data_IF_888408376886
#
_entry.id   IF_888408376886
#
_cell.length_a   1.000
_cell.length_b   1.000
_cell.length_c   1.000
_cell.angle_alpha   90.00
_cell.angle_beta   90.00
_cell.angle_gamma   90.00
#
_symmetry.space_group_name_H-M   'P 1'
#
loop_
_entity.id
_entity.type
_entity.pdbx_description
1 polymer ?
#
# COMPACT_ATOMS: atom_id res chain seq x y z
N UNK A 1 -10.38 0.13 34.72
CA UNK A 1 -11.56 -0.71 34.65
C UNK A 1 -10.35 -1.35 33.30
N UNK A 2 -10.78 -3.08 33.73
CA UNK A 2 -9.91 -3.88 32.73
C UNK A 2 -10.91 -3.54 31.32
N UNK A 3 -10.45 -3.79 29.92
CA UNK A 3 -11.14 -3.98 29.00
C UNK A 3 -11.61 -5.54 28.74
N UNK A 4 -12.58 -4.99 28.07
CA UNK A 4 -13.36 -6.10 27.81
C UNK A 4 -13.00 -7.14 26.58
N UNK A 5 -12.31 -8.51 26.59
CA UNK A 5 -12.13 -9.19 25.58
C UNK A 5 -13.21 -9.84 25.52
N UNK A 6 -13.06 -10.63 24.40
CA UNK A 6 -14.15 -11.29 24.05
C UNK A 6 -13.87 -12.26 22.52
N UNK A 7 -13.64 -13.19 22.80
CA UNK A 7 -13.12 -14.42 21.40
C UNK A 7 -14.95 -14.63 20.82
N UNK A 8 -14.15 -14.62 19.71
CA UNK A 8 -15.41 -14.94 18.17
C UNK A 8 -14.91 -16.04 17.40
N UNK A 9 -15.25 -17.43 17.07
CA UNK A 9 -14.45 -18.67 16.33
C UNK A 9 -15.44 -18.02 15.06
N UNK A 10 -14.60 -18.76 14.38
CA UNK A 10 -14.86 -17.90 12.95
C UNK A 10 -14.67 -19.49 12.17
N UNK A 11 -16.04 -19.61 12.39
CA UNK A 11 -16.35 -21.65 11.31
C UNK A 11 -16.27 -21.10 10.09
N UNK A 12 -15.97 -22.14 9.36
CA UNK A 12 -16.45 -22.34 7.81
C UNK A 12 -17.83 -22.03 7.39
N UNK A 13 -17.87 -20.84 6.65
CA UNK A 13 -19.38 -20.50 6.24
C UNK A 13 -20.03 -19.39 6.70
N UNK A 14 -19.35 -19.05 8.10
CA UNK A 14 -20.10 -17.55 8.49
C UNK A 14 -20.13 -16.45 7.92
N UNK A 15 -21.13 -16.37 7.53
CA UNK A 15 -20.47 -14.68 6.48
C UNK A 15 -20.29 -13.56 7.64
N UNK A 16 -19.23 -12.77 7.54
CA UNK A 16 -18.57 -11.86 8.43
C UNK A 16 -19.47 -9.99 7.88
N UNK A 17 -20.36 -10.49 7.43
CA UNK A 17 -21.58 -8.81 7.23
C UNK A 17 -22.36 -8.63 8.16
N UNK A 18 -22.81 -9.83 9.40
CA UNK A 18 -23.26 -8.88 10.69
C UNK A 18 -22.29 -9.26 11.71
N UNK A 19 -20.81 -9.70 11.59
CA UNK A 19 -19.93 -9.59 12.70
C UNK A 19 -19.35 -8.10 11.83
N UNK A 20 -19.49 -7.31 11.08
CA UNK A 20 -18.92 -6.09 10.71
C UNK A 20 -20.08 -5.07 11.04
N UNK A 21 -21.50 -5.35 10.86
CA UNK A 21 -22.40 -4.45 11.50
C UNK A 21 -22.26 -4.83 12.88
N UNK A 22 -21.99 -5.39 13.48
CA UNK A 22 -21.60 -6.00 15.04
C UNK A 22 -21.12 -4.51 15.57
N UNK A 23 -19.55 -4.42 14.94
CA UNK A 23 -18.49 -3.63 15.11
C UNK A 23 -18.25 -1.82 14.74
N UNK A 24 -18.63 -1.98 13.01
CA UNK A 24 -18.91 -0.64 12.55
C UNK A 24 -20.55 -0.10 12.58
N UNK A 25 -21.14 0.48 13.81
CA UNK A 25 -22.36 0.94 13.89
C UNK A 25 -23.13 1.66 12.53
N UNK A 26 -21.83 2.54 12.08
CA UNK A 26 -22.58 2.87 10.76
C UNK A 26 -23.38 2.06 9.91
N UNK A 27 -22.91 0.94 9.98
CA UNK A 27 -23.94 -0.11 8.99
C UNK A 27 -25.28 -0.77 9.59
N UNK A 28 -25.39 -0.58 11.27
CA UNK A 28 -26.43 -0.84 12.08
C UNK A 28 -27.23 -0.09 11.97
N UNK A 29 -27.34 1.36 11.98
CA UNK A 29 -28.12 2.55 11.06
C UNK A 29 -28.63 2.52 10.08
N UNK A 30 -28.03 1.32 9.01
CA UNK A 30 -27.77 1.55 7.38
C UNK A 30 -27.85 2.23 6.77
N UNK A 31 -27.00 3.36 7.19
CA UNK A 31 -26.28 4.45 6.60
C UNK A 31 -25.02 3.93 5.49
N UNK A 32 -24.42 3.71 5.76
CA UNK A 32 -23.44 3.01 4.56
C UNK A 32 -22.68 1.72 5.08
N UNK A 33 -21.89 1.20 3.77
CA UNK A 33 -20.93 -0.08 4.03
C UNK A 33 -20.00 0.56 4.65
N UNK A 34 -19.10 0.22 5.07
CA UNK A 34 -17.55 0.55 5.92
C UNK A 34 -16.85 -1.21 5.02
N UNK A 35 -16.71 -0.66 3.33
CA UNK A 35 -16.16 -1.36 2.36
C UNK A 35 -14.48 -1.67 3.31
N UNK A 36 -13.42 -0.83 3.84
CA UNK A 36 -12.80 -1.23 4.69
C UNK A 36 -12.84 -2.38 5.30
N UNK A 37 -13.48 -2.02 6.11
CA UNK A 37 -13.51 -2.74 6.58
C UNK A 37 -14.04 -4.73 6.31
N UNK A 38 -14.86 -4.50 5.57
CA UNK A 38 -15.50 -5.99 5.03
C UNK A 38 -13.93 -6.64 3.92
N UNK A 39 -13.20 -5.44 3.68
CA UNK A 39 -12.27 -6.22 2.46
C UNK A 39 -11.36 -6.38 3.76
N UNK A 40 -10.50 -6.17 5.04
CA UNK A 40 -9.86 -6.56 5.99
C UNK A 40 -10.85 -8.39 6.63
N UNK A 41 -11.62 -8.16 6.77
CA UNK A 41 -12.71 -9.55 6.93
C UNK A 41 -12.25 -10.33 5.98
N UNK A 42 -12.37 -10.42 4.80
CA UNK A 42 -12.16 -10.88 3.16
C UNK A 42 -10.57 -11.76 3.40
N UNK A 43 -9.90 -10.59 3.87
CA UNK A 43 -8.40 -11.14 3.47
C UNK A 43 -8.44 -11.87 4.58
N UNK A 44 -8.86 -11.77 6.07
CA UNK A 44 -8.56 -12.44 6.98
C UNK A 44 -9.01 -14.13 6.62
N UNK A 45 -10.22 -14.50 5.81
CA UNK A 45 -10.66 -15.55 5.86
C UNK A 45 -9.98 -16.13 4.61
N UNK A 46 -9.56 -15.70 3.49
CA UNK A 46 -8.48 -16.19 3.21
C UNK A 46 -7.12 -16.44 3.29
N UNK A 47 -6.87 -16.07 4.28
CA UNK A 47 -5.71 -16.84 5.32
C UNK A 47 -6.37 -17.30 6.26
N UNK A 48 -7.27 -18.07 6.21
CA UNK A 48 -7.72 -19.12 6.94
C UNK A 48 -7.83 -19.15 8.74
N UNK A 49 -7.98 -17.65 9.03
CA UNK A 49 -9.02 -17.19 10.31
C UNK A 49 -9.95 -18.26 11.34
N UNK A 50 -9.47 -18.34 12.37
CA UNK A 50 -10.79 -19.30 13.43
C UNK A 50 -11.09 -18.61 13.99
N UNK A 51 -10.27 -17.63 14.77
CA UNK A 51 -10.73 -17.07 15.87
C UNK A 51 -10.04 -15.62 15.91
N UNK A 52 -11.28 -14.65 15.97
CA UNK A 52 -11.57 -13.37 16.00
C UNK A 52 -11.52 -12.64 17.37
N UNK A 53 -10.74 -11.82 18.31
CA UNK A 53 -9.96 -11.64 19.43
C UNK A 53 -10.85 -9.88 19.29
N UNK A 54 -11.64 -9.48 20.55
CA UNK A 54 -12.21 -8.82 20.31
C UNK A 54 -11.91 -7.85 22.07
N UNK A 55 -11.30 -6.74 21.57
CA UNK A 55 -11.29 -5.46 22.55
C UNK A 55 -11.85 -4.60 22.38
N UNK A 56 -12.73 -4.08 23.37
CA UNK A 56 -13.40 -2.82 23.66
C UNK A 56 -12.69 -1.90 24.14
N UNK A 57 -12.11 -0.73 23.95
CA UNK A 57 -11.23 0.31 24.36
C UNK A 57 -11.69 1.16 25.24
N UNK A 58 -11.53 1.02 26.78
CA UNK A 58 -12.20 2.14 27.64
C UNK A 58 -11.54 3.10 27.70
N UNK A 59 -10.08 2.36 27.63
CA UNK A 59 -8.57 3.59 28.10
C UNK A 59 -7.58 3.50 26.36
N UNK A 60 -7.79 4.08 25.72
CA UNK A 60 -7.54 3.65 24.66
C UNK A 60 -5.86 4.39 24.16
N UNK A 61 -5.18 3.86 23.17
CA UNK A 61 -3.60 4.57 23.24
C UNK A 61 -3.59 5.67 22.83
N UNK A 62 -2.56 6.60 23.08
CA UNK A 62 -2.43 7.81 22.69
C UNK A 62 -3.03 8.12 21.79
N UNK A 63 -2.49 7.81 20.28
CA UNK A 63 -2.92 8.01 19.18
C UNK A 63 -4.42 8.00 19.29
N UNK A 64 -5.33 6.93 19.49
CA UNK A 64 -6.48 7.50 19.23
C UNK A 64 -7.31 8.26 19.98
N UNK A 65 -6.63 8.46 21.36
CA UNK A 65 -6.66 9.93 22.15
C UNK A 65 -6.65 11.12 21.30
N UNK A 66 -5.81 11.24 20.96
CA UNK A 66 -5.52 12.27 20.39
C UNK A 66 -6.92 12.64 18.63
N UNK A 67 -7.02 11.40 18.44
CA UNK A 67 -8.04 11.62 17.06
C UNK A 67 -9.45 11.73 17.31
N UNK A 68 -9.62 11.71 18.70
CA UNK A 68 -10.96 11.42 19.46
C UNK A 68 -10.78 13.36 20.06
N UNK A 69 -9.72 13.54 20.53
CA UNK A 69 -9.80 15.04 20.82
C UNK A 69 -10.33 16.56 19.56
N UNK A 70 -9.48 15.74 18.41
CA UNK A 70 -9.38 16.09 17.22
C UNK A 70 -11.24 16.28 16.58
N UNK A 71 -11.70 15.33 16.67
CA UNK A 71 -13.47 15.28 16.78
C UNK A 71 -14.01 16.27 16.98
N UNK A 72 -13.90 15.70 18.80
CA UNK A 72 -14.44 16.93 19.50
C UNK A 72 -14.05 18.31 18.90
N UNK A 73 -12.86 18.87 19.18
CA UNK A 73 -12.49 20.16 18.62
C UNK A 73 -12.57 20.50 17.19
N UNK A 74 -13.23 19.80 16.58
CA UNK A 74 -13.40 20.34 14.80
C UNK A 74 -15.14 20.40 14.69
N UNK A 75 -15.75 18.98 15.63
CA UNK A 75 -17.38 19.65 16.10
C UNK A 75 -17.73 20.32 17.12
N UNK A 76 -16.84 21.03 17.52
CA UNK A 76 -17.30 22.10 18.87
C UNK A 76 -18.58 21.80 19.94
N UNK A 77 -18.46 19.92 19.98
CA UNK A 77 -19.51 19.29 20.86
C UNK A 77 -19.00 17.95 21.41
N UNK A 78 -19.14 17.45 22.09
CA UNK A 78 -18.75 15.95 22.82
C UNK A 78 -19.47 15.08 22.05
N UNK A 79 -18.48 14.07 20.96
CA UNK A 79 -19.23 13.34 20.51
C UNK A 79 -19.18 11.79 21.74
N UNK A 80 -20.24 11.33 21.50
CA UNK A 80 -19.65 9.62 21.76
C UNK A 80 -19.16 8.80 21.41
N UNK A 81 -18.16 7.75 21.88
CA UNK A 81 -17.57 7.34 21.43
C UNK A 81 -17.56 5.59 21.06
N UNK A 82 -16.83 4.80 20.60
CA UNK A 82 -17.20 3.63 21.13
C UNK A 82 -15.79 2.72 19.96
N UNK A 83 -14.78 2.22 20.59
CA UNK A 83 -13.77 2.09 19.88
C UNK A 83 -13.45 0.64 20.10
N UNK A 84 -13.25 0.15 18.80
CA UNK A 84 -12.91 -1.76 18.94
C UNK A 84 -11.79 -2.07 18.24
N UNK A 85 -10.75 -2.79 18.97
CA UNK A 85 -9.65 -3.38 18.46
C UNK A 85 -10.13 -4.61 17.84
N UNK A 86 -9.49 -5.38 16.80
CA UNK A 86 -10.07 -5.96 16.19
C UNK A 86 -9.25 -7.29 15.72
N UNK A 87 -8.39 -8.17 16.41
CA UNK A 87 -7.65 -9.35 16.33
C UNK A 87 -7.79 -10.30 15.62
N UNK A 88 -7.61 -11.05 14.26
CA UNK A 88 -7.57 -12.16 13.69
C UNK A 88 -6.39 -13.12 13.51
N UNK A 89 -6.55 -14.37 14.36
CA UNK A 89 -5.67 -15.47 14.58
C UNK A 89 -6.18 -16.23 13.40
N UNK A 90 -5.35 -17.76 13.12
CA UNK A 90 -5.43 -18.81 12.59
C UNK A 90 -5.44 -19.99 13.38
N UNK A 91 -5.49 -19.63 14.53
CA UNK A 91 -5.86 -20.63 15.89
C UNK A 91 -6.82 -20.57 16.64
N UNK A 92 -7.41 -21.59 17.13
CA UNK A 92 -9.27 -21.46 17.61
C UNK A 92 -8.15 -21.13 18.83
N UNK A 93 -9.06 -20.07 19.44
CA UNK A 93 -9.10 -19.49 20.91
C UNK A 93 -10.01 -19.23 21.32
N UNK A 94 -10.10 -19.07 22.89
CA UNK A 94 -11.49 -18.97 23.88
C UNK A 94 -11.05 -18.19 25.01
N UNK A 95 -10.03 -17.90 25.22
CA UNK A 95 -8.86 -17.68 26.31
C UNK A 95 -7.95 -16.89 26.04
N UNK A 96 -8.20 -15.45 27.27
CA UNK A 96 -6.13 -15.53 26.88
C UNK A 96 -5.09 -15.99 27.05
N UNK A 97 -5.52 -16.57 28.36
CA UNK A 97 -4.20 -17.94 28.23
C UNK A 97 -3.74 -18.58 27.34
N UNK A 98 -4.58 -19.17 26.26
CA UNK A 98 -4.33 -20.13 24.99
C UNK A 98 -3.66 -18.83 23.91
N UNK A 99 -3.74 -17.44 24.64
CA UNK A 99 -3.32 -16.70 23.23
C UNK A 99 -1.54 -16.09 23.49
N UNK A 100 -1.40 -15.99 24.71
CA UNK A 100 -0.07 -15.95 25.41
C UNK A 100 0.95 -17.24 24.64
N UNK A 101 0.53 -18.79 24.31
CA UNK A 101 1.04 -19.61 23.82
C UNK A 101 1.13 -19.17 22.44
N UNK A 102 0.48 -18.52 21.78
CA UNK A 102 0.36 -17.92 20.08
C UNK A 102 1.85 -17.79 19.91
N UNK A 103 2.58 -18.39 18.69
CA UNK A 103 3.58 -17.84 17.93
C UNK A 103 2.87 -16.59 17.01
N UNK A 104 3.94 -15.44 16.70
CA UNK A 104 3.48 -14.59 15.52
C UNK A 104 2.74 -15.22 14.48
N UNK A 105 3.25 -16.65 14.04
CA UNK A 105 2.84 -16.73 12.89
C UNK A 105 1.40 -16.83 12.62
N UNK A 106 0.46 -16.92 14.10
CA UNK A 106 -0.58 -17.25 13.91
C UNK A 106 -1.79 -15.93 14.31
N UNK A 107 -1.40 -14.25 14.37
CA UNK A 107 -1.34 -13.71 14.12
C UNK A 107 -1.57 -12.94 12.62
N UNK A 108 -2.66 -12.53 12.15
CA UNK A 108 -3.10 -12.51 10.77
C UNK A 108 -3.16 -10.76 10.49
N UNK A 109 -3.82 -10.40 11.55
CA UNK A 109 -4.31 -9.07 11.22
C UNK A 109 -4.90 -7.94 12.61
N UNK A 110 -4.61 -7.34 12.69
CA UNK A 110 -5.19 -6.46 14.07
C UNK A 110 -6.12 -5.20 13.25
N UNK A 111 -6.97 -4.86 14.07
CA UNK A 111 -7.50 -3.35 13.03
C UNK A 111 -8.06 -2.47 14.57
N UNK A 112 -8.28 -1.30 14.30
CA UNK A 112 -8.76 -0.56 15.10
C UNK A 112 -9.67 0.21 14.71
N UNK A 113 -11.44 -0.13 14.98
CA UNK A 113 -12.57 0.92 14.57
C UNK A 113 -13.10 1.86 15.68
N UNK A 114 -12.89 3.15 14.80
CA UNK A 114 -13.58 4.23 15.36
C UNK A 114 -15.04 4.26 15.26
N UNK A 115 -15.71 4.12 16.28
CA UNK A 115 -17.22 4.68 15.72
C UNK A 115 -17.72 5.92 17.00
N UNK A 116 -18.52 6.47 15.83
CA UNK A 116 -18.30 7.77 16.67
C UNK A 116 -20.13 8.40 16.95
N UNK A 117 -20.76 9.07 17.43
CA UNK A 117 -22.02 9.99 17.05
C UNK A 117 -21.87 11.20 17.20
N UNK A 118 -22.34 12.23 16.56
CA UNK A 118 -22.98 13.54 17.03
C UNK A 118 -24.32 14.29 17.17
N UNK A 119 -24.10 13.50 18.83
CA UNK A 119 -25.82 13.91 19.53
C UNK A 119 -26.94 13.13 18.95
N UNK A 120 -27.79 13.26 18.52
CA UNK A 120 -29.00 12.32 17.65
C UNK A 120 -28.69 12.11 16.30
N UNK A 121 -27.18 12.09 15.46
CA UNK A 121 -26.48 11.68 14.10
C UNK A 121 -26.84 10.15 14.47
N UNK A 122 -26.98 9.62 13.20
CA UNK A 122 -26.39 8.30 13.30
C UNK A 122 -25.18 7.92 13.65
N UNK A 123 -24.54 6.84 13.93
CA UNK A 123 -23.41 6.47 13.82
C UNK A 123 -22.28 6.30 12.53
N UNK A 124 -21.13 7.00 12.96
CA UNK A 124 -20.22 7.07 11.65
C UNK A 124 -19.07 5.98 12.27
N UNK A 125 -18.84 4.85 11.02
CA UNK A 125 -17.64 4.39 11.33
C UNK A 125 -16.01 3.98 10.73
N UNK A 126 -14.85 4.04 11.14
CA UNK A 126 -13.86 4.38 9.79
C UNK A 126 -12.80 3.26 10.43
N UNK A 127 -12.27 2.65 9.98
CA UNK A 127 -10.92 2.05 10.67
C UNK A 127 -9.97 2.91 10.19
N UNK A 128 -9.53 3.49 11.61
CA UNK A 128 -8.09 3.87 12.20
C UNK A 128 -7.19 3.76 11.63
N UNK A 129 -6.39 2.25 12.32
CA UNK A 129 -5.80 1.45 11.71
C UNK A 129 -5.80 0.61 11.36
N UNK A 130 -5.15 0.02 10.74
CA UNK A 130 -5.47 -1.67 10.39
C UNK A 130 -3.39 -2.33 10.15
N UNK A 131 -3.05 -3.36 10.78
CA UNK A 131 -2.09 -3.94 10.24
C UNK A 131 -2.24 -5.17 9.46
N UNK A 132 -1.88 -5.77 8.50
CA UNK A 132 -2.07 -6.97 8.18
C UNK A 132 -1.22 -7.55 7.32
N UNK A 133 -0.48 -8.81 7.57
CA UNK A 133 0.20 -9.65 7.33
C UNK A 133 -0.31 -10.17 5.53
N UNK A 134 0.94 -9.73 5.28
CA UNK A 134 0.61 -10.50 3.55
C UNK A 134 0.00 -11.32 3.69
N UNK A 135 -0.78 -11.69 2.62
CA UNK A 135 -1.74 -12.46 2.47
C UNK A 135 -1.46 -13.56 1.82
N UNK A 136 -1.75 -14.50 2.31
CA UNK A 136 -0.95 -16.28 1.93
C UNK A 136 -2.06 -17.10 2.28
N UNK A 137 -2.19 -18.25 1.52
CA UNK A 137 -3.01 -19.18 1.32
C UNK A 137 -1.80 -20.05 2.73
N UNK A 138 -2.38 -20.32 3.65
CA UNK A 138 -1.91 -21.18 4.66
C UNK A 138 -2.06 -22.87 4.52
N UNK A 139 -1.41 -23.90 4.82
CA UNK A 139 -2.12 -25.20 4.72
C UNK A 139 -2.39 -25.98 3.52
N UNK A 140 -2.28 -25.44 2.26
CA UNK A 140 -2.46 -25.83 0.93
C UNK A 140 -1.72 -27.48 1.21
N UNK A 141 -3.07 -28.29 0.58
CA UNK A 141 -3.13 -29.65 1.13
C UNK A 141 -1.63 -30.07 0.21
N UNK A 142 -1.15 -29.08 -1.26
CA UNK A 142 0.11 -30.19 -1.94
C UNK A 142 1.22 -29.31 -2.08
N UNK A 143 0.77 -27.82 -0.91
CA UNK A 143 2.52 -26.97 -1.24
C UNK A 143 2.71 -26.25 -0.37
N UNK A 144 1.91 -26.24 0.95
CA UNK A 144 1.94 -25.73 2.45
C UNK A 144 1.24 -24.20 2.11
N UNK A 145 2.72 -23.35 2.79
CA UNK A 145 2.17 -21.97 3.10
C UNK A 145 2.41 -21.48 1.38
N UNK A 146 1.43 -21.03 0.25
CA UNK A 146 1.87 -20.41 -0.80
C UNK A 146 1.20 -18.65 -0.60
N UNK A 147 2.26 -18.12 -0.86
CA UNK A 147 1.72 -16.59 -1.45
C UNK A 147 0.55 -16.46 -2.30
N UNK A 148 -0.28 -15.40 -2.02
CA UNK A 148 -1.16 -15.70 -3.11
C UNK A 148 -0.47 -15.26 -4.37
N UNK A 149 -0.68 -15.82 -5.48
CA UNK A 149 -0.30 -16.01 -6.60
C UNK A 149 0.44 -14.42 -6.93
N UNK A 150 1.52 -14.19 -7.85
CA UNK A 150 2.42 -12.90 -8.28
C UNK A 150 2.18 -12.07 -7.89
N UNK A 151 1.56 -12.13 -6.47
CA UNK A 151 2.06 -10.74 -5.67
C UNK A 151 3.49 -10.00 -5.16
N UNK A 152 3.93 -8.74 -5.67
CA UNK A 152 5.17 -8.40 -5.63
C UNK A 152 5.20 -7.40 -4.61
N UNK A 153 5.09 -7.57 -3.31
CA UNK A 153 4.83 -6.71 -2.52
C UNK A 153 6.32 -6.00 -1.97
N UNK A 154 6.96 -4.37 -2.32
CA UNK A 154 7.91 -4.42 -1.83
C UNK A 154 7.74 -3.36 -1.24
N UNK A 155 6.97 -3.16 -0.52
CA UNK A 155 7.05 -1.84 0.37
C UNK A 155 6.05 -2.21 1.47
N UNK A 156 6.83 -2.75 2.42
CA UNK A 156 6.51 -3.32 3.51
C UNK A 156 7.20 -3.59 4.94
N UNK A 157 6.91 -3.19 6.21
CA UNK A 157 7.51 -3.13 7.54
C UNK A 157 7.24 -4.39 8.47
N UNK A 158 8.23 -5.01 9.30
CA UNK A 158 7.72 -5.85 10.47
C UNK A 158 6.99 -4.67 11.45
N UNK A 159 6.01 -5.06 11.44
CA UNK A 159 4.98 -4.08 12.89
C UNK A 159 5.45 -5.30 14.35
N UNK A 160 5.24 -4.56 15.55
CA UNK A 160 4.87 -4.89 16.56
C UNK A 160 3.41 -4.50 16.96
N UNK A 161 2.67 -5.47 17.07
CA UNK A 161 1.14 -5.69 17.46
C UNK A 161 1.49 -6.28 18.57
N UNK A 162 0.24 -5.69 19.91
CA UNK A 162 0.33 -6.31 20.85
C UNK A 162 -1.52 -6.76 21.40
N UNK A 163 -2.13 -8.05 21.98
CA UNK A 163 -3.37 -7.84 22.59
C UNK A 163 -3.20 -8.20 23.47
N UNK A 164 -4.52 -7.22 24.53
CA UNK A 164 -4.03 -6.95 26.19
C UNK A 164 -5.60 -7.44 26.73
N UNK A 165 -4.96 -8.25 28.19
CA UNK A 165 -6.38 -8.32 28.75
C UNK A 165 -6.09 -7.82 30.19
N UNK A 166 -6.26 -7.10 30.53
CA UNK A 166 -6.04 -6.59 31.88
C UNK A 166 -4.98 -5.64 31.87
N UNK A 167 -3.75 -6.71 32.92
CA UNK A 167 -2.87 -6.46 32.92
C UNK A 167 -1.79 -7.11 32.28
N UNK A 168 -2.19 -8.34 31.78
CA UNK A 168 -1.53 -9.14 31.12
C UNK A 168 -1.12 -8.42 29.20
N UNK A 169 -0.55 -8.93 28.61
CA UNK A 169 -0.04 -8.47 27.34
C UNK A 169 0.79 -9.31 26.55
N UNK A 170 0.17 -10.13 25.50
CA UNK A 170 0.97 -10.81 24.57
C UNK A 170 1.15 -9.77 23.12
N UNK A 171 3.02 -9.84 22.70
CA UNK A 171 3.37 -9.13 21.74
C UNK A 171 3.53 -9.85 20.25
N UNK A 172 3.69 -9.90 19.36
CA UNK A 172 3.55 -10.63 18.18
C UNK A 172 4.42 -9.67 17.25
N UNK A 173 5.27 -10.01 16.66
CA UNK A 173 5.80 -8.91 15.61
C UNK A 173 5.47 -9.67 13.89
N UNK A 174 4.88 -9.16 12.99
CA UNK A 174 4.14 -9.27 12.02
C UNK A 174 4.91 -8.47 10.86
N UNK A 175 5.49 -9.20 9.19
CA UNK A 175 5.51 -8.52 8.37
C UNK A 175 4.28 -8.41 7.28
N UNK A 176 4.48 -7.01 6.93
CA UNK A 176 2.65 -6.85 6.38
C UNK A 176 3.03 -5.65 5.81
N UNK A 177 1.30 -5.27 6.14
CA UNK A 177 1.44 -3.46 5.48
C UNK A 177 0.07 -2.99 6.48
N UNK A 178 0.49 -1.43 6.79
CA UNK A 178 -0.30 -0.48 7.51
C UNK A 178 -1.30 -0.20 6.61
N UNK A 179 -2.88 0.15 7.05
CA UNK A 179 -3.70 0.48 6.25
C UNK A 179 -4.59 1.77 7.34
N UNK A 180 -4.57 3.05 6.98
CA UNK A 180 -5.85 3.73 7.52
C UNK A 180 -6.70 4.22 6.35
N UNK A 181 -8.40 4.46 7.25
CA UNK A 181 -9.48 4.73 6.39
C UNK A 181 -9.43 6.67 6.82
N UNK A 182 -9.94 7.25 6.26
CA UNK A 182 -10.13 8.98 6.01
C UNK A 182 -11.55 9.24 7.04
N UNK A 183 -11.59 9.82 7.97
CA UNK A 183 -13.09 9.93 8.51
C UNK A 183 -13.82 11.09 7.80
N UNK A 184 -12.97 11.97 6.74
CA UNK A 184 -13.64 13.30 6.09
C UNK A 184 -14.26 14.25 7.03
N UNK A 185 -13.76 14.46 8.65
CA UNK A 185 -13.71 15.35 9.08
C UNK A 185 -12.60 16.36 10.16
N UNK A 186 -11.82 15.50 10.25
CA UNK A 186 -10.34 15.90 10.51
C UNK A 186 -9.24 14.83 9.50
N UNK A 187 -9.56 14.12 9.01
CA UNK A 187 -8.77 13.55 7.78
C UNK A 187 -9.38 13.44 6.15
N UNK A 188 -8.37 13.59 5.39
CA UNK A 188 -8.51 13.33 4.08
C UNK A 188 -8.19 12.14 3.15
N UNK A 189 -8.24 11.62 2.38
CA UNK A 189 -7.61 10.53 1.35
C UNK A 189 -5.71 10.67 1.47
N UNK A 190 -5.50 12.39 1.38
CA UNK A 190 -4.28 12.58 1.28
C UNK A 190 -3.42 12.20 3.02
N UNK A 191 -4.22 12.26 3.72
CA UNK A 191 -3.79 11.45 5.06
C UNK A 191 -3.45 10.14 5.10
N UNK A 192 -4.86 9.51 4.57
CA UNK A 192 -4.66 7.99 4.53
C UNK A 192 -3.45 7.71 3.94
N UNK A 193 -3.39 8.25 3.07
CA UNK A 193 -2.42 7.99 1.76
C UNK A 193 -1.10 7.86 2.35
N UNK A 194 -0.66 9.25 3.02
CA UNK A 194 0.40 9.98 3.52
C UNK A 194 0.72 9.03 4.66
N UNK A 195 0.18 8.15 5.76
CA UNK A 195 0.19 7.31 6.33
C UNK A 195 0.70 6.16 6.17
N UNK A 196 -0.09 5.46 5.19
CA UNK A 196 -0.35 4.54 4.15
C UNK A 196 1.75 4.20 3.98
N UNK A 197 1.79 5.20 3.24
CA UNK A 197 3.52 5.61 2.93
C UNK A 197 4.26 5.61 3.83
N UNK A 198 4.50 6.02 4.76
CA UNK A 198 5.67 6.53 5.72
C UNK A 198 5.39 5.34 6.45
N UNK A 199 4.15 4.55 6.86
CA UNK A 199 4.25 3.61 8.27
C UNK A 199 4.43 2.32 7.09
N UNK A 200 4.59 1.99 6.30
CA UNK A 200 5.05 0.98 5.40
C UNK A 200 6.74 1.07 5.06
N UNK A 201 7.13 2.42 5.12
CA UNK A 201 8.55 2.51 4.66
C UNK A 201 9.45 1.72 6.18
N UNK A 202 10.52 0.73 5.74
CA UNK A 202 11.40 0.82 6.87
C UNK A 202 12.56 1.61 7.16
N UNK A 203 11.55 2.92 7.82
CA UNK A 203 12.38 4.26 8.50
C UNK A 203 12.63 3.56 9.89
N UNK A 204 14.30 3.41 9.87
CA UNK A 204 14.91 2.68 11.60
C UNK A 204 14.36 3.97 12.42
N UNK A 205 13.86 3.28 13.48
CA UNK A 205 13.48 4.12 14.90
C UNK A 205 12.08 5.26 14.67
N UNK A 206 11.69 5.15 13.73
CA UNK A 206 10.06 5.51 13.03
C UNK A 206 9.18 4.89 14.02
N UNK A 207 8.19 6.01 15.07
CA UNK A 207 7.07 5.02 15.73
C UNK A 207 5.72 5.32 14.10
N UNK A 208 4.91 4.79 14.05
CA UNK A 208 3.79 4.87 13.24
C UNK A 208 2.77 6.81 13.26
N UNK A 209 3.12 6.92 12.00
CA UNK A 209 2.07 7.68 12.07
C UNK A 209 0.44 7.68 12.12
N UNK A 210 0.12 9.26 12.33
CA UNK A 210 -1.34 9.03 11.91
C UNK A 210 -1.87 10.09 11.74
N UNK A 211 -3.22 10.33 11.29
CA UNK A 211 -3.58 11.62 10.74
C UNK A 211 -3.10 12.61 11.38
N UNK A 212 -3.76 12.73 13.03
CA UNK A 212 -3.07 13.95 13.86
C UNK A 212 -1.98 14.59 13.60
N UNK A 213 -0.96 13.31 13.44
CA UNK A 213 0.73 14.10 13.42
C UNK A 213 0.98 14.43 12.18
N UNK A 214 0.07 14.24 10.92
CA UNK A 214 0.32 14.53 9.82
C UNK A 214 -0.42 16.10 9.48
N UNK A 215 -1.33 16.47 10.62
CA UNK A 215 -2.04 17.90 10.88
C UNK A 215 -1.25 18.50 11.40
N UNK A 216 -0.41 17.79 12.36
CA UNK A 216 0.47 18.61 13.30
C UNK A 216 1.34 19.67 12.02
N UNK A 217 2.12 18.25 11.59
CA UNK A 217 3.02 18.78 10.42
C UNK A 217 2.50 19.81 9.98
N UNK A 218 1.28 19.96 8.88
CA UNK A 218 0.84 21.02 8.03
C UNK A 218 0.68 21.92 8.67
N UNK A 219 0.41 21.78 10.01
CA UNK A 219 -0.29 23.32 11.12
C UNK A 219 -1.86 23.16 11.41
N UNK A 220 -2.54 22.23 10.63
CA UNK A 220 -3.91 22.24 10.97
C UNK A 220 -4.38 22.01 12.32
N UNK A 221 -5.27 22.67 13.13
CA UNK A 221 -5.99 22.84 14.11
C UNK A 221 -7.01 22.46 14.64
N UNK A 222 -7.68 22.46 13.75
CA UNK A 222 -9.33 22.28 13.77
C UNK A 222 -10.31 23.16 14.13
N UNK A 223 -9.44 24.51 14.40
CA UNK A 223 -10.31 25.37 14.74
C UNK A 223 -10.13 26.72 14.35
N UNK A 224 -9.03 26.95 13.90
CA UNK A 224 -8.82 28.41 12.95
C UNK A 224 -8.19 27.78 11.41
N UNK A 225 -7.73 26.82 11.35
CA UNK A 225 -7.59 26.07 10.23
C UNK A 225 -8.00 24.56 9.85
N UNK A 226 -9.26 24.40 9.06
CA UNK A 226 -9.99 23.10 9.31
C UNK A 226 -8.99 22.92 7.59
N UNK A 227 -9.67 21.30 7.31
CA UNK A 227 -9.25 20.46 6.68
C UNK A 227 -10.54 20.52 5.01
N UNK A 228 -11.02 20.99 4.19
CA UNK A 228 -11.47 20.32 3.27
C UNK A 228 -11.13 19.41 1.83
N UNK A 229 -11.55 19.42 0.93
CA UNK A 229 -11.31 18.34 0.03
C UNK A 229 -10.24 19.00 -0.85
N UNK A 230 -10.01 20.16 -0.93
CA UNK A 230 -8.88 20.45 -1.85
C UNK A 230 -7.18 21.49 -1.07
N UNK A 231 -7.93 20.69 0.37
CA UNK A 231 -6.74 21.84 0.99
C UNK A 231 -5.19 21.38 1.55
N UNK A 232 -4.92 20.03 1.13
CA UNK A 232 -3.59 19.24 0.92
C UNK A 232 -3.08 20.03 -0.39
N UNK A 233 -2.49 20.64 0.14
CA UNK A 233 -1.31 21.03 -1.33
C UNK A 233 -0.05 20.28 -1.53
N UNK A 234 0.81 20.41 -2.79
CA UNK A 234 2.36 19.65 -3.22
C UNK A 234 3.16 20.06 -2.01
N UNK A 235 3.02 21.41 -1.48
CA UNK A 235 3.82 21.95 -0.38
C UNK A 235 3.58 20.99 1.10
N UNK A 236 2.19 20.84 1.49
CA UNK A 236 2.08 20.35 2.73
C UNK A 236 2.46 18.75 2.43
N UNK A 237 2.23 18.35 1.51
CA UNK A 237 2.77 16.58 1.17
C UNK A 237 4.49 16.96 1.58
N UNK A 238 4.85 17.53 0.83
CA UNK A 238 6.20 17.94 0.66
C UNK A 238 6.84 18.17 2.27
N UNK A 239 6.33 19.01 3.08
CA UNK A 239 6.93 19.26 4.52
C UNK A 239 6.59 18.22 5.46
N UNK A 240 5.47 16.94 5.12
CA UNK A 240 5.30 16.06 5.79
C UNK A 240 6.72 15.03 5.21
N UNK A 241 7.10 14.64 4.20
CA UNK A 241 7.86 13.54 4.23
C UNK A 241 9.22 14.23 3.74
N UNK A 242 9.46 15.30 4.22
CA UNK A 242 10.63 15.74 4.65
C UNK A 242 10.76 15.58 6.07
N UNK A 243 9.83 15.93 6.65
CA UNK A 243 10.23 15.57 8.41
C UNK A 243 10.67 13.96 8.90
N UNK A 244 10.53 13.17 7.68
CA UNK A 244 10.92 11.69 7.73
C UNK A 244 12.31 11.39 6.71
N UNK A 245 12.43 12.45 6.56
CA UNK A 245 13.71 12.35 5.50
C UNK A 245 13.49 11.51 4.14
N UNK A 246 12.36 12.14 3.87
CA UNK A 246 11.74 11.16 2.53
C UNK A 246 12.02 13.28 1.41
N UNK A 247 12.47 12.59 0.07
CA UNK A 247 11.84 13.25 -0.74
C UNK A 247 10.79 12.73 -1.85
N UNK A 248 10.74 13.86 -2.81
CA UNK A 248 9.50 13.48 -3.83
C UNK A 248 10.04 13.37 -5.23
N UNK A 249 9.82 12.77 -6.08
CA UNK A 249 10.10 12.85 -7.52
C UNK A 249 8.47 12.70 -8.12
N UNK A 250 8.41 14.22 -8.56
CA UNK A 250 6.82 14.43 -8.86
C UNK A 250 6.70 14.24 -10.63
N UNK A 251 5.49 13.73 -11.07
CA UNK A 251 5.45 13.46 -12.73
C UNK A 251 4.00 13.87 -12.34
N UNK A 252 3.83 15.13 -13.29
CA UNK A 252 2.40 15.76 -13.97
C UNK A 252 2.22 15.34 -15.35
N UNK A 253 1.75 14.32 -15.66
CA UNK A 253 1.51 13.78 -16.81
C UNK A 253 0.69 14.62 -17.87
N UNK A 254 0.03 15.47 -17.22
CA UNK A 254 -0.89 16.63 -17.97
C UNK A 254 0.02 17.77 -18.64
N UNK A 255 1.11 18.25 -17.08
CA UNK A 255 1.76 19.07 -17.83
C UNK A 255 2.94 18.80 -18.79
N UNK A 256 3.28 17.86 -18.57
CA UNK A 256 4.42 16.86 -19.52
C UNK A 256 3.90 15.83 -20.02
N UNK A 257 4.00 15.85 -21.43
CA UNK A 257 3.14 14.74 -22.63
C UNK A 257 4.37 14.06 -23.33
N UNK A 258 5.71 14.02 -22.10
CA UNK A 258 6.66 13.01 -22.27
C UNK A 258 5.98 11.52 -22.64
N UNK A 259 7.04 10.86 -23.41
CA UNK A 259 6.55 9.46 -23.78
C UNK A 259 6.71 8.64 -22.28
N UNK A 260 7.09 8.85 -21.29
CA UNK A 260 6.66 7.96 -20.01
C UNK A 260 5.70 8.09 -19.90
N UNK A 261 5.07 6.88 -19.90
CA UNK A 261 3.62 6.61 -19.27
C UNK A 261 3.78 6.16 -17.73
N UNK A 262 2.50 6.84 -17.06
CA UNK A 262 2.06 6.83 -15.35
C UNK A 262 2.56 5.41 -15.02
N UNK A 263 2.30 4.05 -15.98
CA UNK A 263 2.82 2.84 -15.89
C UNK A 263 4.48 2.85 -15.39
N UNK A 264 5.05 3.37 -16.47
CA UNK A 264 6.60 3.37 -16.40
C UNK A 264 6.98 3.81 -14.82
N UNK A 265 6.74 5.18 -14.35
CA UNK A 265 6.82 5.72 -13.56
C UNK A 265 6.48 5.04 -12.31
N UNK A 266 5.31 5.02 -12.39
CA UNK A 266 4.87 3.96 -11.08
C UNK A 266 5.62 2.73 -10.54
N UNK A 267 6.06 1.95 -11.93
CA UNK A 267 7.10 0.62 -11.87
C UNK A 267 8.64 0.43 -11.29
N UNK A 268 8.97 1.85 -11.88
CA UNK A 268 10.47 2.08 -11.59
C UNK A 268 10.61 2.51 -10.33
N UNK A 269 9.68 3.15 -8.93
CA UNK A 269 10.05 3.75 -7.83
C UNK A 269 9.21 2.16 -7.10
N UNK A 270 8.40 1.39 -7.64
CA UNK A 270 7.95 0.26 -6.64
C UNK A 270 8.83 -0.88 -6.68
N UNK A 271 9.55 -1.37 -8.02
CA UNK A 271 10.02 -2.28 -8.21
C UNK A 271 11.39 -1.76 -7.25
N UNK A 272 12.22 -0.43 -6.85
CA UNK A 272 13.11 -0.50 -6.08
C UNK A 272 12.48 -0.17 -4.49
N UNK A 273 11.35 -0.70 -4.19
CA UNK A 273 11.11 -0.18 -2.85
C UNK A 273 11.07 1.39 -2.42
N UNK A 274 10.37 1.72 -3.28
CA UNK A 274 9.57 2.91 -3.00
C UNK A 274 8.61 3.14 -3.49
N UNK A 275 7.35 3.29 -2.44
CA UNK A 275 5.84 3.86 -2.92
C UNK A 275 5.57 5.03 -3.43
N UNK A 276 4.67 5.25 -4.35
CA UNK A 276 4.15 5.69 -5.59
C UNK A 276 2.68 6.42 -4.34
N UNK A 277 2.82 7.94 -4.24
CA UNK A 277 0.98 8.22 -4.38
C UNK A 277 0.76 8.52 -5.92
N UNK A 278 -0.35 7.71 -6.05
CA UNK A 278 -1.03 8.00 -7.53
C UNK A 278 -2.05 8.65 -7.28
N UNK A 279 -2.27 10.05 -7.94
CA UNK A 279 -3.04 10.69 -8.48
C UNK A 279 -4.24 10.44 -9.24
N UNK A 280 -5.54 10.79 -8.99
CA UNK A 280 -6.34 10.71 -10.55
C UNK A 280 -8.09 11.34 -10.39
N UNK A 281 -8.28 11.78 -11.08
CA UNK A 281 -9.55 12.29 -10.93
C UNK A 281 -10.96 11.44 -11.27
N UNK A 282 -11.79 11.74 -9.81
CA UNK A 282 -13.04 10.50 -10.26
C UNK A 282 -14.00 11.86 -10.89
N UNK A 283 -13.87 13.01 -11.09
CA UNK A 283 -14.37 13.89 -11.98
C UNK A 283 -13.95 14.98 -12.17
N UNK A 284 -14.22 16.57 -12.53
CA UNK A 284 -13.43 17.27 -13.08
C UNK A 284 -13.24 17.92 -12.00
N UNK A 285 -13.44 18.05 -10.82
CA UNK A 285 -13.47 18.50 -9.64
C UNK A 285 -12.74 17.70 -8.02
N UNK A 286 -13.15 16.29 -8.30
CA UNK A 286 -12.67 15.61 -7.06
C UNK A 286 -11.50 14.82 -7.76
N UNK A 287 -10.24 14.91 -7.12
CA UNK A 287 -9.29 14.19 -6.81
C UNK A 287 -9.38 13.01 -6.02
N UNK A 288 -8.95 11.82 -6.21
CA UNK A 288 -8.60 10.64 -5.05
C UNK A 288 -7.15 10.52 -5.35
N UNK A 289 -6.71 9.93 -3.90
CA UNK A 289 -4.88 9.93 -4.20
C UNK A 289 -4.60 8.34 -3.61
N UNK A 290 -4.38 7.29 -3.85
CA UNK A 290 -3.71 6.45 -3.44
C UNK A 290 -2.38 5.73 -3.45
N UNK A 291 -1.91 5.11 -2.35
CA UNK A 291 -0.21 4.41 -2.71
C UNK A 291 -0.10 3.51 -2.79
N UNK A 292 0.63 3.36 -4.38
CA UNK A 292 0.56 2.19 -4.71
C UNK A 292 2.27 1.29 -3.92
N UNK A 293 2.15 0.22 -3.39
CA UNK A 293 2.96 -0.63 -3.00
C UNK A 293 4.10 -2.15 -3.34
N UNK A 294 3.54 -1.91 -4.31
CA UNK A 294 3.69 -3.01 -5.16
C UNK A 294 3.29 -3.50 -6.46
N UNK A 295 3.58 -4.75 -7.15
CA UNK A 295 2.99 -5.08 -8.47
C UNK A 295 2.68 -6.29 -8.39
N UNK A 296 1.79 -6.80 -9.61
CA UNK A 296 2.15 -8.49 -10.11
C UNK A 296 2.63 -8.37 -11.63
N UNK A 297 3.25 -9.54 -11.59
CA UNK A 297 3.82 -10.03 -13.39
C UNK A 297 2.93 -11.12 -13.85
N UNK A 298 3.00 -11.06 -15.01
CA UNK A 298 2.09 -12.04 -15.65
C UNK A 298 2.95 -12.03 -16.92
N UNK A 299 3.63 -13.34 -16.87
CA UNK A 299 4.76 -13.92 -17.73
C UNK A 299 4.13 -14.47 -19.54
N UNK A 300 2.48 -14.26 -19.47
CA UNK A 300 1.61 -14.95 -20.53
C UNK A 300 1.30 -13.41 -21.15
N UNK A 301 1.25 -12.17 -20.94
CA UNK A 301 1.19 -10.90 -21.11
C UNK A 301 1.44 -10.63 -22.87
N UNK A 302 0.82 -10.72 -23.97
CA UNK A 302 1.23 -11.16 -25.21
C UNK A 302 1.58 -10.04 -25.91
N UNK A 303 1.39 -8.82 -25.48
CA UNK A 303 2.13 -7.52 -26.34
C UNK A 303 3.85 -6.80 -26.13
N UNK A 304 4.37 -7.50 -24.43
CA UNK A 304 5.64 -7.79 -24.75
C UNK A 304 6.95 -8.47 -25.93
N UNK A 305 6.42 -9.67 -26.12
CA UNK A 305 6.53 -10.61 -26.92
C UNK A 305 6.23 -9.91 -28.36
N UNK A 306 4.56 -10.32 -28.51
CA UNK A 306 4.44 -9.95 -29.97
C UNK A 306 4.31 -8.44 -30.94
N UNK A 307 4.11 -7.31 -30.07
CA UNK A 307 4.84 -6.43 -30.92
C UNK A 307 6.12 -5.75 -31.22
N UNK A 308 6.73 -6.01 -30.22
CA UNK A 308 8.39 -6.11 -31.03
C UNK A 308 8.54 -6.88 -32.91
N UNK A 309 7.80 -8.45 -32.50
CA UNK A 309 8.08 -9.53 -33.52
C UNK A 309 6.84 -8.21 -34.74
N UNK A 310 5.66 -8.18 -34.47
CA UNK A 310 4.86 -7.54 -35.63
C UNK A 310 5.54 -6.42 -36.53
N UNK A 311 5.34 -5.15 -35.33
CA UNK A 311 5.51 -3.64 -35.65
C UNK A 311 7.01 -3.43 -35.96
N UNK A 312 8.27 -4.31 -35.29
CA UNK A 312 9.69 -4.04 -35.57
C UNK A 312 9.53 -3.27 -34.33
N UNK A 313 11.03 -3.53 -33.86
CA UNK A 313 11.66 -2.57 -32.69
C UNK A 313 11.64 -1.08 -33.08
N UNK A 314 11.03 -0.17 -32.91
CA UNK A 314 11.39 1.54 -33.56
C UNK A 314 13.18 1.48 -32.53
N UNK A 315 13.78 1.96 -33.36
CA UNK A 315 15.54 2.02 -32.74
C UNK A 315 15.24 3.36 -31.76
N UNK A 316 15.34 3.00 -30.34
CA UNK A 316 15.87 4.02 -29.42
C UNK A 316 17.09 3.53 -28.90
N UNK A 317 17.68 4.37 -29.23
CA UNK A 317 19.14 4.31 -28.60
C UNK A 317 19.77 3.41 -27.63
N UNK A 318 18.51 2.84 -26.48
CA UNK A 318 18.77 1.98 -25.33
C UNK A 318 18.36 0.93 -25.67
N UNK A 319 16.82 0.54 -25.91
CA UNK A 319 16.08 -0.11 -25.87
C UNK A 319 15.84 -1.27 -26.68
N UNK A 320 17.31 -1.11 -28.15
CA UNK A 320 17.75 -2.52 -28.58
C UNK A 320 18.45 -3.60 -27.84
N UNK A 321 18.77 -3.17 -26.79
CA UNK A 321 19.58 -4.15 -26.16
C UNK A 321 18.65 -4.82 -25.35
N UNK A 322 17.91 -4.44 -24.66
CA UNK A 322 17.39 -5.03 -23.31
C UNK A 322 15.83 -4.71 -23.87
N UNK A 323 14.87 -5.33 -22.82
CA UNK A 323 13.50 -4.98 -22.11
C UNK A 323 13.16 -4.94 -21.19
N UNK A 324 12.63 -3.52 -20.39
CA UNK A 324 12.13 -3.67 -18.69
C UNK A 324 10.67 -4.46 -18.69
N UNK A 325 11.23 -5.16 -17.65
CA UNK A 325 9.96 -5.94 -17.17
C UNK A 325 8.65 -5.73 -16.57
N UNK A 326 8.61 -4.04 -16.62
CA UNK A 326 7.56 -3.29 -16.72
C UNK A 326 6.10 -4.04 -17.67
N UNK A 327 6.67 -4.51 -19.01
CA UNK A 327 6.31 -4.53 -20.06
C UNK A 327 5.13 -5.84 -19.66
N UNK A 328 5.61 -6.57 -18.32
CA UNK A 328 4.33 -7.87 -17.92
C UNK A 328 4.02 -7.81 -16.59
N UNK A 329 4.04 -6.29 -16.11
CA UNK A 329 3.28 -5.42 -15.25
C UNK A 329 1.88 -6.09 -15.66
N UNK A 330 0.84 -6.48 -14.51
CA UNK A 330 -0.59 -6.93 -15.31
C UNK A 330 -1.63 -5.92 -14.22
N UNK A 331 -0.86 -5.96 -12.66
CA UNK A 331 -1.82 -5.01 -11.71
C UNK A 331 -0.54 -3.97 -10.94
N UNK A 332 -0.89 -2.96 -10.29
CA UNK A 332 -0.23 -2.58 -9.11
C UNK A 332 -1.43 -2.87 -8.20
N UNK A 333 -0.43 -3.14 -6.82
CA UNK A 333 -0.80 -3.45 -5.64
C UNK A 333 -1.08 -2.05 -4.54
N UNK A 334 -2.45 -1.17 -4.03
CA UNK A 334 -2.97 -0.28 -3.82
C UNK A 334 -3.79 -0.63 -2.19
N UNK A 335 -3.19 0.59 -1.69
CA UNK A 335 -4.19 0.39 -0.14
C UNK A 335 -5.57 1.86 -1.31
N UNK A 336 -6.86 1.80 -0.80
CA UNK A 336 -7.38 2.53 -1.42
C UNK A 336 -8.93 2.81 -0.04
N UNK A 337 -8.39 3.88 0.36
CA UNK A 337 -9.25 4.42 1.91
C UNK A 337 -10.58 3.95 1.66
N UNK A 338 -11.46 4.20 0.47
CA UNK A 338 -12.49 4.10 0.20
C UNK A 338 -13.37 2.38 0.16
N UNK A 339 -12.14 1.67 -0.06
CA UNK A 339 -12.38 0.24 -0.71
C UNK A 339 -11.49 -0.84 0.54
N UNK A 340 -10.74 -0.58 0.87
CA UNK A 340 -9.17 -1.27 1.92
C UNK A 340 -8.22 -1.77 1.31
N UNK A 341 -7.62 -2.46 1.59
CA UNK A 341 -6.27 -2.82 1.49
C UNK A 341 -5.82 -4.08 0.48
N UNK A 342 -4.58 -4.09 0.02
CA UNK A 342 -4.33 -4.91 -1.11
C UNK A 342 -4.90 -5.10 -2.23
N UNK A 343 -5.67 -4.01 -2.37
CA UNK A 343 -6.44 -4.21 -4.19
C UNK A 343 -5.23 -4.29 -5.34
N UNK A 344 -5.60 -4.91 -6.61
CA UNK A 344 -5.06 -5.02 -7.37
C UNK A 344 -5.63 -4.26 -8.38
N UNK A 345 -5.47 -3.00 -8.69
CA UNK A 345 -5.23 -1.78 -9.36
C UNK A 345 -4.44 -2.19 -10.83
N UNK A 346 -5.58 -2.68 -12.11
CA UNK A 346 -5.13 -3.48 -13.73
C UNK A 346 -4.04 -1.75 -13.78
N UNK A 347 -2.85 -2.44 -14.37
CA UNK A 347 -1.81 -1.38 -14.94
C UNK A 347 -2.30 -0.59 -16.00
N UNK A 348 -3.76 -0.93 -16.56
CA UNK A 348 -4.07 -0.18 -17.76
C UNK A 348 -5.28 0.47 -17.58
N UNK A 349 -5.98 0.75 -16.16
CA UNK A 349 -6.88 1.45 -15.60
C UNK A 349 -7.38 2.57 -16.48
N UNK A 350 -6.48 3.45 -15.71
CA UNK A 350 -6.48 4.75 -16.61
C UNK A 350 -6.04 5.37 -17.69
N UNK A 351 -7.21 6.17 -18.44
CA UNK A 351 -6.49 7.05 -19.64
C UNK A 351 -5.48 7.80 -19.50
N UNK A 352 -3.99 7.98 -20.18
CA UNK A 352 -3.39 9.16 -20.76
C UNK A 352 -3.93 10.46 -21.19
N UNK A 353 -5.32 10.18 -21.59
CA UNK A 353 -5.87 11.32 -22.57
C UNK A 353 -7.29 11.72 -21.36
N UNK A 354 -6.89 13.12 -21.68
CA UNK A 354 -7.90 13.97 -20.19
C UNK A 354 -9.37 13.85 -20.30
N UNK A 355 -10.01 13.50 -19.44
CA UNK A 355 -11.28 12.90 -19.44
C UNK A 355 -12.19 14.78 -20.04
N UNK A 356 -11.59 15.55 -20.09
CA UNK A 356 -12.39 16.86 -20.54
C UNK A 356 -12.27 16.89 -22.02
N UNK A 357 -11.04 16.26 -22.84
CA UNK A 357 -10.76 15.77 -24.18
C UNK A 357 -11.77 15.03 -24.62
N UNK A 358 -12.27 14.07 -24.34
CA UNK A 358 -13.16 12.93 -24.85
C UNK A 358 -14.72 12.98 -24.48
N UNK A 359 -15.02 13.82 -23.10
CA UNK A 359 -16.24 13.72 -22.53
C UNK A 359 -17.00 12.36 -21.88
N UNK A 360 -16.13 11.89 -21.83
CA UNK A 360 -16.07 10.39 -21.27
C UNK A 360 -15.75 10.42 -19.83
N UNK A 361 -16.71 10.36 -18.99
CA UNK A 361 -17.20 10.46 -17.66
C UNK A 361 -16.68 8.83 -17.11
N UNK A 362 -16.69 7.89 -18.11
CA UNK A 362 -16.62 6.40 -17.75
C UNK A 362 -14.97 6.07 -17.03
N UNK A 363 -14.04 7.09 -17.44
CA UNK A 363 -12.54 6.65 -17.47
C UNK A 363 -11.87 7.74 -16.80
N UNK A 364 -11.58 6.88 -15.47
CA UNK A 364 -10.70 7.64 -14.42
C UNK A 364 -9.42 7.88 -15.24
N UNK A 365 -9.14 9.42 -15.25
CA UNK A 365 -7.62 9.56 -15.51
C UNK A 365 -6.51 10.46 -14.29
N UNK A 366 -5.84 9.44 -14.41
CA UNK A 366 -4.00 9.87 -13.61
C UNK A 366 -3.36 11.00 -14.10
N UNK A 367 -3.37 12.23 -13.63
CA UNK A 367 -2.83 13.14 -13.88
C UNK A 367 -1.35 13.72 -13.07
N UNK A 368 -1.55 13.15 -12.11
CA UNK A 368 -0.72 13.15 -10.91
C UNK A 368 0.33 11.95 -10.38
N UNK A 369 1.50 11.76 -10.59
CA UNK A 369 2.52 10.68 -9.34
C UNK A 369 3.35 11.54 -8.82
N UNK A 370 3.59 11.14 -7.18
CA UNK A 370 4.88 11.04 -6.23
C UNK A 370 5.28 9.61 -6.01
N UNK A 371 6.88 9.50 -6.61
CA UNK A 371 7.93 8.45 -6.43
C UNK A 371 7.97 9.21 -4.57
N UNK A 372 7.93 8.28 -3.78
CA UNK A 372 8.54 8.78 -2.46
C UNK A 372 9.42 8.02 -2.07
N UNK A 373 10.53 8.56 -2.35
CA UNK A 373 12.26 7.91 -2.04
C UNK A 373 13.03 8.47 -0.99
N UNK A 374 13.65 8.05 -0.32
CA UNK A 374 15.09 8.46 0.28
C UNK A 374 15.88 9.70 0.00
N UNK A 375 15.97 10.40 0.99
CA UNK A 375 16.35 11.94 -0.21
C UNK A 375 18.21 11.92 -0.48
N UNK A 376 18.66 10.35 -0.13
CA UNK A 376 19.77 10.10 -0.94
C UNK A 376 19.91 9.50 -2.40
N UNK A 377 18.43 9.62 -2.97
CA UNK A 377 18.61 8.98 -4.35
C UNK A 377 18.17 9.87 -5.26
N UNK A 378 19.38 9.87 -6.30
CA UNK A 378 19.27 10.72 -7.28
C UNK A 378 19.89 10.93 -8.69
N UNK A 379 19.62 9.06 -8.87
CA UNK A 379 19.46 8.79 -10.12
C UNK A 379 18.47 8.09 -10.80
N UNK A 380 17.60 8.76 -11.41
CA UNK A 380 16.29 8.24 -11.90
C UNK A 380 16.32 6.56 -12.74
N UNK A 381 15.01 5.83 -12.53
CA UNK A 381 14.99 5.10 -12.64
C UNK A 381 15.34 4.54 -13.81
N UNK A 382 15.02 5.30 -15.05
CA UNK A 382 15.59 5.03 -16.31
C UNK A 382 16.69 4.78 -16.58
N UNK A 383 17.67 6.06 -15.83
CA UNK A 383 19.22 5.99 -16.49
C UNK A 383 19.49 4.87 -15.24
N UNK A 384 19.04 4.39 -14.33
CA UNK A 384 19.68 3.74 -13.28
C UNK A 384 19.54 2.38 -14.37
N UNK A 385 18.07 1.73 -14.71
CA UNK A 385 18.50 0.38 -16.26
C UNK A 385 19.47 0.78 -17.61
N UNK A 386 19.39 1.96 -17.91
CA UNK A 386 20.27 2.04 -18.95
C UNK A 386 21.93 1.92 -18.35
N UNK A 387 22.24 2.60 -17.26
CA UNK A 387 23.71 2.43 -16.75
C UNK A 387 23.70 1.08 -16.02
N UNK A 388 22.90 0.00 -15.99
CA UNK A 388 22.78 -1.18 -15.71
C UNK A 388 23.59 -2.01 -16.56
N UNK A 389 22.59 -1.71 -17.58
CA UNK A 389 23.07 -2.41 -19.17
C UNK A 389 23.92 -2.18 -19.62
N UNK A 390 24.71 -1.02 -19.63
CA UNK A 390 25.92 -0.73 -19.73
C UNK A 390 27.03 -1.44 -19.07
N UNK A 391 26.81 -1.23 -17.82
CA UNK A 391 27.92 -1.64 -16.67
C UNK A 391 27.95 -3.70 -17.11
N UNK A 392 26.93 -4.10 -17.05
CA UNK A 392 26.49 -5.58 -17.42
C UNK A 392 27.45 -6.25 -18.69
N UNK A 393 26.71 -5.38 -19.66
CA UNK A 393 27.83 -5.47 -20.60
C UNK A 393 28.78 -5.47 -21.50
N UNK A 394 29.07 -4.63 -20.23
CA UNK A 394 30.82 -4.15 -20.24
C UNK A 394 31.59 -5.28 -20.04
N UNK A 395 30.83 -5.17 -18.29
CA UNK A 395 31.40 -6.83 -17.92
C UNK A 395 31.57 -8.02 -18.45
N UNK A 396 30.53 -8.16 -18.99
CA UNK A 396 30.85 -9.55 -19.83
C UNK A 396 31.70 -9.71 -21.18
N UNK A 397 31.61 -8.32 -21.71
CA UNK A 397 32.63 -7.92 -22.98
C UNK A 397 33.93 -8.69 -22.23
N UNK A 398 34.50 -7.79 -20.86
CA UNK A 398 35.86 -8.00 -20.19
C UNK A 398 35.97 -9.88 -19.73
N UNK A 399 35.35 -10.35 -19.41
CA UNK A 399 35.20 -11.84 -18.81
C UNK A 399 35.22 -12.67 -20.13
N UNK A 400 34.89 -12.37 -21.37
CA UNK A 400 35.23 -12.96 -22.57
C UNK A 400 36.41 -12.77 -23.01
N UNK A 401 37.18 -11.27 -23.26
CA UNK A 401 38.45 -10.99 -23.19
C UNK A 401 39.66 -11.82 -22.19
N UNK A 402 39.67 -11.81 -20.72
CA UNK A 402 39.89 -12.63 -20.19
C UNK A 402 39.77 -13.67 -19.70
N UNK A 403 39.21 -14.63 -20.90
CA UNK A 403 38.78 -16.35 -20.64
C UNK A 403 38.21 -16.81 -19.13
N UNK A 404 37.60 -15.71 -18.55
CA UNK A 404 37.28 -15.74 -17.26
C UNK A 404 35.88 -16.92 -17.49
N UNK A 405 35.85 -18.20 -16.27
CA UNK A 405 34.77 -19.28 -15.88
C UNK A 405 33.87 -18.66 -15.96
N UNK A 406 32.66 -18.23 -16.88
CA UNK A 406 31.17 -18.02 -16.02
C UNK A 406 30.56 -19.32 -15.95
N UNK A 407 30.00 -18.98 -15.04
CA UNK A 407 28.59 -20.14 -14.50
C UNK A 407 27.31 -20.00 -15.62
N UNK A 408 26.72 -21.22 -15.65
CA UNK A 408 25.50 -21.30 -16.72
C UNK A 408 24.61 -19.90 -17.22
N UNK A 409 24.38 -19.11 -15.78
CA UNK A 409 23.53 -18.34 -16.37
C UNK A 409 24.12 -16.97 -17.02
N UNK A 410 25.36 -16.63 -16.99
CA UNK A 410 26.36 -15.99 -17.38
C UNK A 410 26.60 -16.46 -18.72
N UNK A 411 27.10 -17.42 -18.87
CA UNK A 411 27.21 -18.28 -20.31
C UNK A 411 25.64 -17.85 -21.08
N UNK A 412 24.19 -18.04 -20.55
CA UNK A 412 23.20 -17.79 -21.46
C UNK A 412 22.92 -16.24 -21.69
N UNK A 413 23.35 -15.14 -20.79
CA UNK A 413 22.96 -14.02 -20.79
C UNK A 413 23.78 -13.47 -21.89
N UNK A 414 25.63 -14.07 -21.99
CA UNK A 414 26.19 -13.13 -22.63
C UNK A 414 26.25 -14.01 -24.40
N UNK A 415 25.75 -15.87 -24.41
CA UNK A 415 24.84 -16.34 -25.53
C UNK A 415 24.05 -15.21 -25.98
N UNK A 416 22.51 -14.73 -25.77
CA UNK A 416 21.81 -13.69 -25.99
C UNK A 416 22.39 -12.71 -26.27
N UNK A 417 23.59 -11.68 -25.79
CA UNK A 417 23.94 -10.77 -26.63
C UNK A 417 24.42 -10.75 -27.68
N UNK A 418 25.09 -12.01 -28.18
CA UNK A 418 26.09 -12.17 -29.44
C UNK A 418 24.96 -13.07 -29.86
N UNK A 419 24.43 -13.19 -30.16
CA UNK A 419 22.81 -13.25 -31.78
C UNK A 419 22.60 -12.67 -32.19
N UNK A 420 22.62 -12.67 -33.70
CA UNK A 420 21.88 -11.95 -34.47
C UNK A 420 20.33 -12.30 -35.07
N UNK A 421 19.55 -11.49 -34.84
CA UNK A 421 19.61 -10.06 -34.42
C UNK A 421 19.79 -10.75 -32.65
N UNK A 422 20.34 -10.06 -31.92
CA UNK A 422 20.69 -9.99 -30.22
C UNK A 422 19.12 -10.32 -29.80
N UNK A 423 19.20 -11.31 -28.62
CA UNK A 423 18.16 -10.89 -27.54
C UNK A 423 18.24 -10.22 -26.73
N UNK A 424 16.81 -9.63 -26.60
CA UNK A 424 16.91 -8.50 -25.46
C UNK A 424 17.23 -9.07 -24.17
N UNK A 425 17.87 -8.72 -23.55
CA UNK A 425 18.02 -8.52 -21.74
C UNK A 425 16.72 -8.47 -20.79
N UNK A 426 16.33 -8.82 -20.27
CA UNK A 426 14.97 -8.47 -19.64
C UNK A 426 15.84 -7.57 -18.40
N UNK A 427 15.58 -6.80 -17.98
CA UNK A 427 15.95 -5.82 -16.93
C UNK A 427 14.96 -5.30 -15.78
N UNK A 428 15.31 -5.40 -14.61
CA UNK A 428 14.49 -4.83 -13.21
C UNK A 428 14.59 -3.52 -13.01
N UNK A 429 14.02 -2.81 -12.60
CA UNK A 429 14.87 -1.10 -12.09
C UNK A 429 15.08 -1.43 -10.54
N UNK A 430 16.40 -0.78 -10.07
CA UNK A 430 16.49 -0.55 -8.95
C UNK A 430 17.55 0.98 -8.60
N UNK A 431 16.39 1.88 -7.78
CA UNK A 431 17.01 3.10 -7.60
C UNK A 431 18.22 2.47 -6.55
N UNK A 432 19.19 3.24 -6.57
CA UNK A 432 20.13 2.90 -5.81
C UNK A 432 20.57 4.24 -5.14
N UNK A 433 21.04 4.59 -3.94
CA UNK A 433 21.78 5.33 -3.15
C UNK A 433 23.26 5.64 -3.19
N UNK A 434 24.22 6.55 -3.00
CA UNK A 434 25.41 6.58 -2.94
C UNK A 434 25.48 6.38 -1.91
N UNK A 435 26.41 5.36 -0.93
CA UNK A 435 26.77 5.67 0.29
C UNK A 435 28.02 6.63 -0.03
N UNK A 436 27.55 7.86 0.47
CA UNK A 436 29.39 8.72 0.62
C UNK A 436 29.74 7.97 1.71
#
# INVERSE_FOLDING_TARGET
MSDKIVFRPVDKGRSFFRFVETYCLEEQDGVTINKPFHRLCSLARKMDVKTAIIEELSQPDDPIITECIALKTHCGVEPEFKIFRITFVKETVDSFAQVTELDDDAFLTTTTVINFKIKEDPWRSYVFSAICREPKIFNHLKFGTIPLLNNYLHVRRTFECAIQSGSASKNFSITGSFFSQQNKITSVCAHAALCVTINNLNLEGSELIYPERVNEIMGVNHTSRRLGPEDVSKEDTLKVLERFGLTIDWRDFDANPDPINYRDFVYQHIESGSPVLLVFSIDDRVSHVVPVLGHTLNTDVWAPEAVPAYLGDEPSRFEDFYASVRAWVDHFIIHDDNFGMYFCLPADTFSQTPVVSTGDKSRLHVWLAAGVIPSGVITPGWEAEAACTLMVTSLFKEFQEQDTSLDEWNKRILSSLNMAPSQKLLIRTFLVSRHT
#
